data_IF_042066397676
#
_entry.id   IF_042066397676
#
_cell.length_a   1.000
_cell.length_b   1.000
_cell.length_c   1.000
_cell.angle_alpha   90.00
_cell.angle_beta   90.00
_cell.angle_gamma   90.00
#
_symmetry.space_group_name_H-M   'P 1'
#
loop_
_entity.id
_entity.type
_entity.pdbx_description
1 polymer ?
#
# COMPACT_ATOMS: atom_id res chain seq x y z
N UNK A 1 -11.83 -67.11 -34.90
CA UNK A 1 -13.38 -66.39 -34.45
C UNK A 1 -13.83 -66.89 -32.94
N UNK A 2 -13.83 -65.83 -32.47
CA UNK A 2 -13.72 -65.91 -30.78
C UNK A 2 -14.80 -66.89 -29.82
N UNK A 3 -14.20 -67.54 -29.13
CA UNK A 3 -14.95 -68.51 -28.13
C UNK A 3 -15.45 -67.54 -26.96
N UNK A 4 -16.42 -68.06 -26.45
CA UNK A 4 -17.16 -67.21 -25.32
C UNK A 4 -16.70 -68.16 -24.12
N UNK A 5 -16.47 -68.02 -23.17
CA UNK A 5 -17.06 -68.45 -21.96
C UNK A 5 -16.33 -67.94 -20.71
N UNK A 6 -17.04 -68.09 -19.15
CA UNK A 6 -17.23 -67.86 -18.23
C UNK A 6 -16.22 -66.45 -17.28
N UNK A 7 -17.56 -65.84 -17.00
CA UNK A 7 -17.74 -65.82 -15.65
C UNK A 7 -17.20 -66.41 -14.17
N UNK A 8 -16.20 -66.30 -13.53
CA UNK A 8 -15.43 -66.69 -12.12
C UNK A 8 -15.18 -65.41 -11.33
N UNK A 9 -16.21 -65.08 -9.85
CA UNK A 9 -15.54 -63.89 -8.91
C UNK A 9 -14.96 -65.00 -7.92
N UNK A 10 -13.76 -64.65 -7.32
CA UNK A 10 -13.68 -64.64 -5.70
C UNK A 10 -12.66 -63.57 -5.08
N UNK A 11 -13.01 -63.41 -4.05
CA UNK A 11 -12.13 -62.83 -2.83
C UNK A 11 -10.92 -63.65 -2.33
N UNK A 12 -9.99 -62.76 -2.35
CA UNK A 12 -9.60 -62.21 -0.91
C UNK A 12 -7.84 -61.61 -0.87
N UNK A 13 -8.36 -60.69 0.17
CA UNK A 13 -7.23 -59.50 0.90
C UNK A 13 -5.74 -59.78 1.01
N UNK A 14 -4.83 -58.58 0.74
CA UNK A 14 -3.99 -58.43 1.63
C UNK A 14 -2.43 -57.49 1.04
N UNK A 15 -2.92 -56.13 1.83
CA UNK A 15 -1.71 -55.57 2.32
C UNK A 15 -0.73 -55.48 0.82
N UNK A 16 -0.68 -54.19 -0.10
CA UNK A 16 1.54 -53.62 0.12
C UNK A 16 1.12 -52.21 -0.10
N UNK A 17 0.98 -51.60 1.14
CA UNK A 17 1.08 -50.31 0.84
C UNK A 17 2.39 -49.70 0.10
N UNK A 18 2.34 -49.29 -1.35
CA UNK A 18 3.55 -48.33 -1.95
C UNK A 18 2.93 -47.02 -1.36
N UNK A 19 3.89 -45.99 -0.49
CA UNK A 19 2.95 -44.31 -0.28
C UNK A 19 3.75 -43.61 -2.09
N UNK A 20 2.93 -43.32 -2.21
CA UNK A 20 2.88 -42.30 -3.56
C UNK A 20 3.63 -41.53 -2.98
N UNK A 21 5.01 -40.68 -3.67
CA UNK A 21 5.74 -39.80 -3.85
C UNK A 21 4.81 -38.48 -4.74
N UNK A 22 4.14 -37.96 -3.28
CA UNK A 22 3.13 -36.88 -3.95
C UNK A 22 4.26 -35.59 -4.06
N UNK A 23 4.41 -35.48 -5.58
CA UNK A 23 5.51 -34.00 -5.86
C UNK A 23 4.09 -32.81 -5.42
N UNK A 24 4.18 -32.68 -4.51
CA UNK A 24 3.75 -31.28 -3.67
C UNK A 24 4.60 -30.27 -4.61
N UNK A 25 4.16 -30.07 -5.55
CA UNK A 25 4.74 -28.56 -6.59
C UNK A 25 4.11 -27.65 -5.46
N UNK A 26 4.71 -26.80 -4.34
CA UNK A 26 4.16 -25.84 -3.46
C UNK A 26 4.43 -25.08 -4.46
N UNK A 27 2.81 -24.10 -4.75
CA UNK A 27 2.48 -22.92 -5.96
C UNK A 27 2.77 -22.25 -5.01
N UNK A 28 3.98 -21.22 -4.63
CA UNK A 28 4.00 -20.43 -4.13
C UNK A 28 3.15 -19.73 -4.94
N UNK A 29 1.63 -18.89 -4.38
CA UNK A 29 1.24 -17.72 -5.09
C UNK A 29 2.00 -16.73 -5.04
N UNK A 30 2.03 -15.76 -5.79
CA UNK A 30 3.10 -14.30 -5.81
C UNK A 30 2.30 -13.75 -4.65
N UNK A 31 3.60 -13.57 -3.92
CA UNK A 31 2.78 -12.51 -2.52
C UNK A 31 2.19 -10.86 -3.37
N UNK A 32 1.19 -11.20 -2.72
CA UNK A 32 0.49 -10.37 -3.38
C UNK A 32 0.57 -9.16 -2.54
N UNK A 33 1.61 -7.84 -3.36
CA UNK A 33 1.51 -6.53 -2.88
C UNK A 33 0.77 -5.76 -2.12
N UNK A 34 0.61 -5.71 -1.21
CA UNK A 34 0.04 -4.11 -0.48
C UNK A 34 0.46 -3.26 -0.37
N UNK A 35 -0.56 -2.46 -0.98
CA UNK A 35 -0.52 -0.44 -0.93
C UNK A 35 -0.81 -0.67 -0.06
N UNK A 36 -0.17 0.04 1.01
CA UNK A 36 -0.45 0.83 2.37
C UNK A 36 -0.96 2.13 2.15
N UNK A 37 -2.07 2.72 2.33
CA UNK A 37 -2.16 4.19 2.41
C UNK A 37 -2.78 4.66 4.10
N UNK A 38 -2.30 5.93 4.52
CA UNK A 38 -2.33 6.14 5.83
C UNK A 38 -3.47 7.33 5.49
N UNK A 39 -3.97 7.78 6.11
CA UNK A 39 -5.26 8.96 5.87
C UNK A 39 -5.44 9.76 7.46
N UNK A 40 -4.81 10.65 7.23
CA UNK A 40 -4.70 11.64 8.38
C UNK A 40 -5.61 12.88 8.30
N UNK A 41 -6.80 13.18 8.91
CA UNK A 41 -7.23 14.09 9.09
C UNK A 41 -8.21 14.18 10.26
N UNK A 42 -8.33 15.24 10.98
CA UNK A 42 -9.31 15.49 12.61
C UNK A 42 -10.82 15.25 12.17
N UNK A 43 -11.23 14.93 10.97
CA UNK A 43 -12.55 14.90 10.52
C UNK A 43 -12.75 13.56 10.56
N UNK A 44 -13.75 12.53 11.27
CA UNK A 44 -14.17 11.43 11.00
C UNK A 44 -14.79 10.84 9.86
N UNK A 45 -16.08 12.01 9.27
CA UNK A 45 -16.33 11.89 8.28
C UNK A 45 -15.54 11.68 7.11
N UNK A 46 -14.50 12.79 7.16
CA UNK A 46 -13.09 12.48 5.94
C UNK A 46 -12.70 11.56 5.20
N UNK A 47 -12.57 10.18 6.98
CA UNK A 47 -12.03 9.00 7.03
C UNK A 47 -13.11 8.23 5.77
N UNK A 48 -14.51 8.05 6.76
CA UNK A 48 -15.20 7.56 5.98
C UNK A 48 -15.56 7.41 4.22
N UNK A 49 -16.09 8.94 4.42
CA UNK A 49 -15.72 9.15 2.97
C UNK A 49 -14.37 8.62 2.12
N UNK A 50 -13.50 9.09 2.54
CA UNK A 50 -12.02 8.34 1.71
C UNK A 50 -12.51 7.05 1.84
N UNK A 51 -12.68 6.04 2.87
CA UNK A 51 -12.81 4.60 2.47
C UNK A 51 -13.80 4.26 1.58
N UNK A 52 -15.08 5.04 1.60
CA UNK A 52 -15.92 4.76 0.24
C UNK A 52 -15.88 4.82 -1.28
N UNK A 53 -14.64 5.81 -1.22
CA UNK A 53 -14.11 6.33 -2.40
C UNK A 53 -13.08 5.34 -3.16
N UNK A 54 -12.35 4.63 -2.12
CA UNK A 54 -11.51 3.46 -2.39
C UNK A 54 -12.20 2.21 -2.56
N UNK A 55 -13.13 2.10 -1.94
CA UNK A 55 -14.14 0.37 -2.17
C UNK A 55 -14.30 0.11 -3.46
N UNK A 56 -13.38 -1.28 -3.55
CA UNK A 56 -13.58 -2.02 -4.94
C UNK A 56 -12.48 -1.10 -5.43
N UNK A 57 -11.51 -0.21 -5.68
CA UNK A 57 -10.84 0.12 -6.59
C UNK A 57 -9.65 -0.87 -6.10
N UNK A 58 -8.55 -1.45 -7.37
CA UNK A 58 -7.24 -2.36 -7.44
C UNK A 58 -6.26 -1.35 -7.80
N UNK A 59 -4.86 -1.42 -7.09
CA UNK A 59 -3.77 -1.03 -7.22
C UNK A 59 -2.75 -1.58 -7.94
N UNK A 60 -2.98 -1.26 -9.32
CA UNK A 60 -2.15 -2.46 -10.28
C UNK A 60 -2.95 -4.07 -9.45
N UNK A 61 -1.84 -4.92 -9.60
CA UNK A 61 -1.93 -6.22 -8.76
C UNK A 61 -2.38 -5.93 -7.01
N UNK A 62 -2.16 -5.12 -6.90
CA UNK A 62 -1.67 -4.84 -5.12
C UNK A 62 -3.72 -4.64 -4.89
N UNK A 63 -3.37 -5.04 -3.02
CA UNK A 63 -4.63 -4.98 -2.30
C UNK A 63 -4.45 -3.41 -1.75
N UNK A 64 -5.36 -2.82 -1.71
CA UNK A 64 -5.22 -1.54 -0.82
C UNK A 64 -5.46 -2.03 0.31
N UNK A 65 -4.81 -1.03 1.40
CA UNK A 65 -5.00 -1.57 2.46
C UNK A 65 -4.80 -0.08 3.19
N UNK A 66 -6.15 0.95 3.68
CA UNK A 66 -6.31 1.70 4.77
C UNK A 66 -5.95 1.72 6.40
N UNK A 67 -4.90 2.58 6.40
CA UNK A 67 -4.57 3.38 7.89
C UNK A 67 -4.99 4.73 7.95
N UNK A 68 -5.58 4.63 9.47
CA UNK A 68 -6.32 6.16 9.87
C UNK A 68 -5.41 6.63 11.19
N UNK A 69 -5.43 7.86 10.99
CA UNK A 69 -4.91 8.73 11.97
C UNK A 69 -5.53 9.95 12.26
N UNK A 70 -5.81 10.50 13.62
CA UNK A 70 -6.98 11.53 13.60
C UNK A 70 -6.15 12.63 14.38
N UNK A 71 -4.71 12.82 14.12
CA UNK A 71 -4.10 13.62 14.26
C UNK A 71 -2.58 13.86 14.42
N UNK A 72 -1.79 14.66 14.74
CA UNK A 72 -0.29 14.46 14.22
C UNK A 72 0.41 13.80 14.73
N UNK A 73 0.18 13.39 15.97
CA UNK A 73 1.31 12.52 16.97
C UNK A 73 0.94 10.61 16.19
N UNK A 74 -0.48 10.52 16.35
CA UNK A 74 -1.12 9.34 16.00
C UNK A 74 -0.23 8.76 14.41
N UNK A 75 -0.26 9.56 13.50
CA UNK A 75 0.04 9.74 12.51
C UNK A 75 1.71 9.23 12.24
N UNK A 76 2.72 10.56 13.21
CA UNK A 76 3.87 9.70 13.19
C UNK A 76 4.00 8.89 13.99
N UNK A 77 3.11 8.20 15.08
CA UNK A 77 3.51 6.72 15.78
C UNK A 77 3.48 5.47 14.93
N UNK A 78 2.01 5.56 13.97
CA UNK A 78 2.05 4.72 13.14
C UNK A 78 2.97 4.36 11.53
N UNK A 79 3.42 5.61 11.34
CA UNK A 79 4.83 5.46 10.26
C UNK A 79 6.08 5.39 11.46
N UNK A 80 6.00 5.62 12.61
CA UNK A 80 7.53 5.10 13.19
C UNK A 80 7.67 3.70 13.02
N UNK A 81 6.36 2.72 13.41
CA UNK A 81 6.38 1.39 13.38
C UNK A 81 6.24 0.82 12.11
N UNK A 82 5.10 1.12 11.47
CA UNK A 82 4.91 0.79 9.79
C UNK A 82 5.98 0.88 8.53
N UNK A 83 6.78 0.51 8.51
CA UNK A 83 7.56 0.98 7.19
C UNK A 83 7.25 0.96 6.05
N UNK A 84 6.11 0.38 5.71
CA UNK A 84 5.52 -0.04 4.17
C UNK A 84 4.31 0.89 3.94
N UNK A 85 4.29 1.61 4.66
CA UNK A 85 3.40 2.71 3.82
C UNK A 85 3.80 3.58 3.14
N UNK A 86 3.33 3.56 1.79
CA UNK A 86 3.97 3.99 0.86
C UNK A 86 3.28 5.46 0.15
N UNK A 87 2.26 5.89 1.11
CA UNK A 87 1.52 6.81 0.21
C UNK A 87 0.86 7.52 1.79
N UNK A 88 0.31 9.04 2.06
CA UNK A 88 -0.20 9.58 3.19
C UNK A 88 -1.32 10.37 2.33
N UNK A 89 -2.82 10.60 2.76
CA UNK A 89 -3.44 11.69 2.61
C UNK A 89 -3.30 12.41 3.41
N UNK A 90 -3.10 13.89 3.79
CA UNK A 90 -2.69 14.60 5.23
C UNK A 90 -3.69 15.75 4.92
N UNK A 91 -4.33 16.21 5.89
CA UNK A 91 -4.95 17.53 5.93
C UNK A 91 -3.83 18.36 6.70
N UNK A 92 -3.93 19.65 6.54
CA UNK A 92 -2.67 20.73 6.41
C UNK A 92 -3.21 21.55 7.98
N UNK A 93 -4.74 21.13 8.05
CA UNK A 93 -5.04 22.45 9.46
C UNK A 93 -5.50 21.06 10.06
N UNK A 94 -5.42 20.68 11.42
CA UNK A 94 -5.87 19.96 12.41
C UNK A 94 -5.77 20.51 13.53
N UNK A 95 -4.72 20.32 14.42
CA UNK A 95 -4.38 20.99 16.16
C UNK A 95 -4.36 22.49 15.54
N UNK A 96 -3.32 22.44 14.91
CA UNK A 96 -3.02 24.33 14.46
C UNK A 96 -3.18 24.36 12.94
N UNK A 97 -2.86 25.59 12.63
CA UNK A 97 -3.36 25.92 11.15
C UNK A 97 -2.08 25.11 9.95
N UNK A 98 -0.95 24.77 10.86
CA UNK A 98 0.21 24.02 10.27
C UNK A 98 0.56 23.38 10.55
N UNK A 99 -0.20 22.04 11.48
CA UNK A 99 0.17 20.98 12.05
C UNK A 99 0.45 19.77 11.08
N UNK A 100 0.03 19.64 9.77
CA UNK A 100 0.07 18.97 9.08
C UNK A 100 1.33 19.32 7.87
N UNK A 101 1.88 20.35 8.16
CA UNK A 101 3.36 20.77 7.78
C UNK A 101 4.38 20.42 8.72
N UNK A 102 4.32 20.77 9.67
CA UNK A 102 5.04 20.47 10.95
C UNK A 102 5.26 18.87 10.58
N UNK A 103 4.05 17.73 10.54
CA UNK A 103 4.32 16.73 10.54
C UNK A 103 5.14 16.31 9.17
N UNK A 104 4.76 16.88 8.12
CA UNK A 104 5.70 16.48 7.09
C UNK A 104 7.37 16.53 7.27
N UNK A 105 7.35 18.01 7.76
CA UNK A 105 9.25 17.95 8.41
C UNK A 105 9.50 17.10 9.28
N UNK A 106 8.46 16.59 10.33
CA UNK A 106 9.54 15.92 11.33
C UNK A 106 9.55 14.38 10.55
N UNK A 107 8.64 13.63 9.12
CA UNK A 107 8.56 12.75 8.74
C UNK A 107 9.96 12.83 7.80
N UNK A 108 10.35 14.17 7.26
CA UNK A 108 11.04 13.96 6.01
C UNK A 108 12.63 14.17 6.93
N UNK A 109 12.43 14.94 8.05
CA UNK A 109 14.11 15.22 8.86
C UNK A 109 14.52 13.88 9.96
N UNK A 110 13.14 13.57 10.31
CA UNK A 110 13.55 12.61 11.79
C UNK A 110 12.79 11.21 11.21
N UNK A 111 12.41 10.77 10.84
CA UNK A 111 11.95 9.63 10.38
C UNK A 111 12.44 9.06 8.85
N UNK A 112 13.20 10.44 8.03
CA UNK A 112 14.19 9.61 7.42
C UNK A 112 12.86 9.16 6.10
N UNK A 113 11.69 9.43 5.78
CA UNK A 113 10.89 8.60 5.07
C UNK A 113 10.97 8.73 3.83
N UNK A 114 12.10 9.37 3.12
CA UNK A 114 12.10 9.92 2.12
C UNK A 114 11.14 9.26 0.80
N UNK A 115 11.01 7.88 0.77
CA UNK A 115 10.13 6.95 -0.22
C UNK A 115 8.63 6.86 0.24
N UNK A 116 8.03 7.54 0.82
CA UNK A 116 6.83 8.17 1.59
C UNK A 116 5.94 8.99 0.64
N UNK A 117 5.35 8.81 -0.20
CA UNK A 117 4.46 9.52 -0.98
C UNK A 117 3.44 10.28 -0.17
N UNK A 118 3.87 11.76 -0.68
CA UNK A 118 2.88 12.59 0.71
C UNK A 118 1.95 13.59 -0.14
N UNK A 119 0.24 13.01 0.29
CA UNK A 119 -0.54 14.08 -0.91
C UNK A 119 -0.97 14.72 -0.13
N UNK A 120 -0.84 16.12 -0.12
CA UNK A 120 -1.60 17.38 0.93
C UNK A 120 -3.45 17.30 0.62
N UNK A 121 -4.21 17.32 1.53
CA UNK A 121 -5.67 17.63 1.13
C UNK A 121 -6.07 18.23 2.21
N UNK A 122 -6.68 19.90 1.63
CA UNK A 122 -6.89 20.55 2.81
C UNK A 122 -8.18 21.22 2.15
N UNK A 123 -9.33 21.68 3.04
CA UNK A 123 -10.21 22.42 3.02
C UNK A 123 -10.22 24.25 2.82
N UNK A 124 -9.26 24.53 3.23
CA UNK A 124 -8.77 25.79 3.28
C UNK A 124 -7.38 26.38 2.42
N UNK A 125 -7.78 26.53 1.09
CA UNK A 125 -6.92 26.84 0.33
C UNK A 125 -6.35 28.41 0.54
N UNK A 126 -4.64 28.91 0.81
CA UNK A 126 -4.41 29.68 0.86
C UNK A 126 -3.39 30.41 2.14
N UNK A 127 -2.99 29.34 3.13
CA UNK A 127 -2.05 29.60 3.97
C UNK A 127 -0.78 29.56 3.35
N UNK A 128 -0.17 29.03 2.04
CA UNK A 128 0.86 28.98 1.60
C UNK A 128 0.75 28.69 0.09
N UNK A 129 1.35 29.42 -1.22
CA UNK A 129 0.77 29.13 -2.17
C UNK A 129 1.50 27.18 -2.25
N UNK A 130 0.92 26.51 -3.05
CA UNK A 130 0.85 25.63 -3.49
C UNK A 130 2.17 24.90 -3.81
N UNK A 131 2.94 25.24 -4.82
CA UNK A 131 3.86 25.34 -5.57
C UNK A 131 5.13 25.34 -4.60
N UNK A 132 4.72 26.61 -3.49
CA UNK A 132 6.14 26.87 -2.83
C UNK A 132 6.07 25.67 -1.64
N UNK A 133 4.94 25.40 -1.04
CA UNK A 133 4.49 24.26 -0.26
C UNK A 133 5.17 23.24 -0.82
N UNK A 134 4.61 22.63 -2.28
CA UNK A 134 5.51 21.67 -2.78
C UNK A 134 6.76 21.30 -2.79
N UNK A 135 7.36 22.31 -3.23
CA UNK A 135 9.13 22.72 -3.52
C UNK A 135 9.67 21.95 -1.80
N UNK A 136 9.25 23.27 -0.84
CA UNK A 136 9.88 23.58 0.49
C UNK A 136 9.44 22.31 1.61
N UNK A 137 8.43 20.99 1.23
CA UNK A 137 8.81 19.52 1.99
C UNK A 137 8.72 19.14 1.33
N UNK A 138 9.25 18.70 -0.37
CA UNK A 138 9.63 17.47 -0.78
C UNK A 138 8.26 16.85 -0.34
N UNK A 139 7.25 17.63 -0.81
CA UNK A 139 5.16 17.05 -0.74
C UNK A 139 5.28 16.15 -2.44
N UNK A 140 4.55 15.07 -2.63
CA UNK A 140 4.07 14.75 -4.26
C UNK A 140 3.14 14.84 -4.64
N UNK A 141 1.68 15.98 -3.93
CA UNK A 141 1.02 16.06 -4.54
C UNK A 141 0.32 17.42 -3.37
N UNK A 142 -0.02 17.96 -3.92
CA UNK A 142 -1.30 19.12 -3.08
C UNK A 142 -2.95 19.47 -3.67
N UNK A 143 -4.22 19.16 -3.41
CA UNK A 143 -5.42 18.90 -3.33
C UNK A 143 -6.04 19.62 -2.70
N UNK A 144 -7.38 20.59 -2.69
CA UNK A 144 -8.01 21.01 -2.09
C UNK A 144 -8.99 19.90 -1.98
N UNK A 145 -10.04 20.25 -0.57
CA UNK A 145 -10.85 18.81 -0.34
C UNK A 145 -11.75 18.62 -1.25
N UNK A 146 -12.41 19.64 -1.99
CA UNK A 146 -13.81 19.80 -2.93
C UNK A 146 -13.12 19.28 -4.80
N UNK A 147 -11.83 18.86 -4.47
CA UNK A 147 -11.27 18.75 -5.95
C UNK A 147 -11.43 16.78 -5.61
N UNK A 148 -11.17 16.26 -5.23
CA UNK A 148 -11.06 15.01 -4.57
C UNK A 148 -12.78 14.27 -5.41
N UNK A 149 -12.99 14.16 -6.21
CA UNK A 149 -13.64 13.30 -7.44
C UNK A 149 -12.86 11.62 -6.62
N UNK A 150 -13.66 10.63 -7.02
CA UNK A 150 -13.35 9.37 -6.86
C UNK A 150 -12.43 8.92 -7.93
N UNK A 151 -12.60 9.33 -8.92
CA UNK A 151 -11.73 9.58 -9.74
C UNK A 151 -10.43 10.04 -10.12
N UNK A 152 -9.93 11.25 -9.49
CA UNK A 152 -8.50 12.22 -9.29
C UNK A 152 -7.96 11.68 -7.95
N UNK A 153 -9.22 11.05 -6.94
CA UNK A 153 -8.16 10.52 -6.14
C UNK A 153 -7.81 8.95 -6.48
N UNK A 154 -8.50 8.80 -6.97
CA UNK A 154 -7.48 6.85 -7.86
C UNK A 154 -6.59 7.56 -8.67
N UNK A 155 -6.56 8.15 -9.51
CA UNK A 155 -5.42 8.86 -10.16
C UNK A 155 -4.21 9.02 -9.58
N UNK A 156 -4.41 9.79 -8.39
CA UNK A 156 -3.12 10.59 -8.03
C UNK A 156 -2.63 9.40 -6.90
N UNK A 157 -3.70 8.41 -6.18
CA UNK A 157 -2.68 7.87 -5.21
C UNK A 157 -2.55 5.89 -6.51
N UNK A 158 -2.80 6.30 -7.54
CA UNK A 158 -2.34 5.61 -8.42
C UNK A 158 -1.09 5.82 -8.59
N UNK A 159 -0.82 6.84 -8.99
CA UNK A 159 0.20 7.41 -9.33
C UNK A 159 1.58 7.33 -8.04
N UNK A 160 1.05 7.68 -7.31
CA UNK A 160 1.62 7.67 -5.56
C UNK A 160 2.61 6.30 -5.65
N UNK A 161 1.12 5.17 -5.81
CA UNK A 161 1.49 3.88 -5.57
C UNK A 161 3.04 3.18 -6.54
N UNK A 162 2.89 3.66 -7.77
CA UNK A 162 3.58 3.36 -8.83
C UNK A 162 5.41 4.46 -8.72
N UNK A 163 4.80 5.14 -7.86
CA UNK A 163 6.41 6.41 -7.58
C UNK A 163 7.01 5.41 -6.76
N UNK A 164 5.94 4.96 -5.62
CA UNK A 164 6.91 4.40 -4.31
C UNK A 164 7.46 3.18 -4.38
N UNK A 165 7.03 2.24 -5.58
CA UNK A 165 7.22 0.82 -5.78
C UNK A 165 8.66 1.57 -6.67
N UNK A 166 8.72 2.12 -7.64
CA UNK A 166 10.27 2.70 -8.20
C UNK A 166 11.13 3.02 -7.83
N UNK A 167 10.89 4.02 -6.31
CA UNK A 167 11.70 4.65 -5.53
C UNK A 167 12.14 2.81 -4.53
N UNK A 168 11.41 2.33 -3.86
CA UNK A 168 11.50 1.37 -3.37
C UNK A 168 12.61 0.13 -3.98
N UNK A 169 12.05 -0.09 -5.74
CA UNK A 169 13.41 -0.82 -5.67
C UNK A 169 14.34 -0.47 -6.42
N UNK A 170 14.61 1.00 -6.98
CA UNK A 170 15.90 1.41 -6.89
C UNK A 170 16.91 1.39 -5.34
N UNK A 171 16.51 1.63 -4.45
CA UNK A 171 16.95 1.63 -2.88
C UNK A 171 17.37 -0.07 -3.11
N UNK A 172 16.65 -0.81 -3.35
CA UNK A 172 16.73 -2.23 -3.65
C UNK A 172 17.95 -3.20 -3.82
N UNK A 173 18.18 -2.14 -5.58
CA UNK A 173 19.61 -2.25 -6.79
C UNK A 173 20.68 -2.07 -5.94
N UNK A 174 20.04 -0.66 -5.26
CA UNK A 174 21.49 -0.07 -4.83
C UNK A 174 22.42 -0.75 -3.38
N UNK A 175 21.43 -1.19 -3.21
CA UNK A 175 22.25 -2.12 -2.01
C UNK A 175 22.27 -3.66 -2.28
N UNK A 176 21.72 -3.91 -2.98
CA UNK A 176 22.31 -5.79 -4.13
C UNK A 176 23.73 -4.93 -4.48
N UNK A 177 23.97 -4.07 -5.08
CA UNK A 177 25.08 -3.71 -5.61
C UNK A 177 26.09 -3.82 -4.75
N UNK A 178 25.66 -2.98 -3.17
CA UNK A 178 26.59 -2.86 -2.80
C UNK A 178 27.16 -4.26 -2.07
N UNK A 179 26.19 -4.98 -2.36
CA UNK A 179 26.88 -6.62 -1.30
C UNK A 179 27.38 -7.22 -2.81
N UNK A 180 27.21 -7.38 -3.89
CA UNK A 180 27.99 -8.03 -4.87
C UNK A 180 29.41 -7.21 -5.62
N UNK A 181 29.25 -6.26 -5.07
CA UNK A 181 30.52 -5.67 -5.13
C UNK A 181 31.38 -5.69 -6.39
N UNK A 182 30.91 -5.16 -7.46
CA UNK A 182 31.48 -4.71 -8.64
C UNK A 182 32.09 -3.11 -8.47
#
# INVERSE_FOLDING_TARGET
MSDQLFEFLDDVDANSSTPALTDASVSRSPKQHTFKLLVVDDDEDVHLMTELLLKGLCFDEDQLLVQHAYNSQEAYDILLHDPDIAAMLLDVVMESEDAGLQLVHRIRHSLRRTKLRIILRTGQPGYAPELETIQRYDINDYKTKTELTRERLYTCLMTAARSYRQLDQLEKLAYEDHLTGY
#
